data_IF_735624348030
#
_entry.id   IF_735624348030
#
_cell.length_a   1.000
_cell.length_b   1.000
_cell.length_c   1.000
_cell.angle_alpha   90.00
_cell.angle_beta   90.00
_cell.angle_gamma   90.00
#
_symmetry.space_group_name_H-M   'P 1'
#
loop_
_entity.id
_entity.type
_entity.pdbx_description
1 polymer ?
#
# COMPACT_ATOMS: atom_id res chain seq x y z
N UNK A 1 -7.89 22.55 3.93
CA UNK A 1 -8.56 21.17 4.22
C UNK A 1 -8.29 19.82 3.80
N UNK A 2 -7.56 19.09 4.36
CA UNK A 2 -7.41 17.84 3.91
C UNK A 2 -8.78 16.82 3.63
N UNK A 3 -8.91 16.66 2.79
CA UNK A 3 -10.68 15.60 2.69
C UNK A 3 -10.29 14.19 3.15
N UNK A 4 -11.53 13.77 3.61
CA UNK A 4 -11.89 12.19 4.05
C UNK A 4 -10.82 11.20 3.58
N UNK A 5 -10.85 11.17 2.72
CA UNK A 5 -10.26 10.43 1.58
C UNK A 5 -8.61 10.59 1.56
N UNK A 6 -7.80 11.40 1.78
CA UNK A 6 -6.42 11.46 1.72
C UNK A 6 -5.55 10.62 3.21
N UNK A 7 -6.93 9.96 4.45
CA UNK A 7 -6.74 9.32 5.15
C UNK A 7 -6.42 7.75 4.77
N UNK A 8 -7.23 7.63 3.91
CA UNK A 8 -7.48 6.36 3.33
C UNK A 8 -6.37 5.67 2.42
N UNK A 9 -5.82 6.72 1.75
CA UNK A 9 -4.57 6.79 0.91
C UNK A 9 -3.07 6.15 1.75
N UNK A 10 -2.99 7.01 3.04
CA UNK A 10 -2.53 7.54 3.83
C UNK A 10 -2.47 5.77 4.45
N UNK A 11 -3.56 5.01 4.97
CA UNK A 11 -3.76 4.11 5.91
C UNK A 11 -3.07 2.74 4.56
N UNK A 12 -3.34 3.01 3.16
CA UNK A 12 -2.95 1.66 2.48
C UNK A 12 -1.29 1.77 2.33
N UNK A 13 -0.45 2.83 2.52
CA UNK A 13 0.51 3.24 2.11
C UNK A 13 1.21 2.37 3.29
N UNK A 14 0.49 2.38 4.76
CA UNK A 14 1.57 2.23 5.87
C UNK A 14 1.10 0.42 5.83
N UNK A 15 0.09 0.14 5.46
CA UNK A 15 -0.27 -1.78 5.43
C UNK A 15 0.58 -1.98 3.96
N UNK A 16 1.15 -1.13 2.90
CA UNK A 16 1.83 -1.84 2.45
C UNK A 16 2.95 -1.99 2.76
N UNK A 17 3.75 -0.66 3.16
CA UNK A 17 5.38 -0.54 3.85
C UNK A 17 5.12 -1.83 4.90
N UNK A 18 4.22 -1.96 5.93
CA UNK A 18 4.64 -2.85 6.82
C UNK A 18 4.52 -4.23 6.20
N UNK A 19 3.92 -4.56 5.22
CA UNK A 19 4.21 -6.16 4.48
C UNK A 19 4.85 -6.40 3.74
N UNK A 20 5.56 -4.76 3.63
CA UNK A 20 7.26 -5.15 2.88
C UNK A 20 8.00 -5.58 3.89
N UNK A 21 7.89 -4.93 4.86
CA UNK A 21 8.67 -5.02 6.09
C UNK A 21 8.30 -6.42 6.60
N UNK A 22 7.49 -7.07 6.58
CA UNK A 22 7.31 -8.84 6.73
C UNK A 22 8.27 -9.22 5.99
N UNK A 23 8.01 -9.11 4.67
CA UNK A 23 9.00 -9.88 3.70
C UNK A 23 10.52 -9.66 3.98
N UNK A 24 10.89 -8.32 4.24
CA UNK A 24 12.26 -8.40 4.67
C UNK A 24 12.68 -9.31 5.82
N UNK A 25 11.90 -9.14 7.01
CA UNK A 25 12.29 -10.06 8.09
C UNK A 25 12.04 -11.29 7.85
N UNK A 26 11.25 -11.76 7.21
CA UNK A 26 11.25 -13.33 6.96
C UNK A 26 12.62 -13.32 5.93
N UNK A 27 13.19 -12.46 5.19
CA UNK A 27 14.35 -13.06 4.62
C UNK A 27 15.65 -13.10 5.20
N UNK A 28 15.47 -12.10 6.36
CA UNK A 28 16.39 -11.66 7.48
C UNK A 28 16.70 -12.62 8.79
N UNK A 29 15.33 -13.16 8.88
CA UNK A 29 15.16 -14.75 9.88
C UNK A 29 15.69 -16.21 9.00
N UNK A 30 15.61 -16.19 7.87
CA UNK A 30 16.84 -17.13 7.10
C UNK A 30 17.82 -17.22 6.33
N UNK A 31 19.07 -15.73 7.07
CA UNK A 31 20.17 -15.41 7.48
C UNK A 31 20.23 -15.52 8.63
N UNK A 32 19.45 -16.31 9.68
CA UNK A 32 19.90 -16.12 11.08
C UNK A 32 20.37 -14.68 12.05
N UNK A 33 19.69 -13.42 11.05
CA UNK A 33 19.95 -12.14 11.54
C UNK A 33 18.09 -11.81 12.23
N UNK A 34 18.33 -11.84 13.56
CA UNK A 34 17.58 -11.41 14.42
C UNK A 34 17.31 -9.67 14.72
N UNK A 35 18.28 -8.62 14.69
CA UNK A 35 18.58 -7.45 15.45
C UNK A 35 16.99 -6.79 14.91
N UNK A 36 16.49 -6.97 13.57
CA UNK A 36 15.04 -6.29 13.50
C UNK A 36 13.93 -6.27 14.71
N UNK A 37 14.53 -7.03 16.05
CA UNK A 37 13.40 -7.35 17.10
C UNK A 37 14.24 -6.99 18.28
N UNK A 38 14.63 -5.77 18.54
CA UNK A 38 15.73 -5.14 19.25
C UNK A 38 15.58 -5.68 20.82
N UNK A 39 14.09 -5.45 21.62
CA UNK A 39 13.62 -6.84 22.68
C UNK A 39 14.10 -7.98 22.59
N UNK A 40 13.55 -8.23 21.54
CA UNK A 40 13.99 -10.01 21.35
C UNK A 40 15.35 -10.30 21.56
N UNK A 41 16.35 -9.53 20.47
CA UNK A 41 17.65 -9.23 20.51
C UNK A 41 18.29 -9.64 21.67
N UNK A 42 18.01 -8.64 22.64
CA UNK A 42 18.57 -8.10 23.37
C UNK A 42 18.29 -9.28 24.85
N UNK A 43 16.80 -9.78 25.18
CA UNK A 43 16.46 -10.70 25.66
C UNK A 43 17.36 -12.60 25.15
N UNK A 44 17.26 -12.79 24.57
CA UNK A 44 18.27 -13.70 23.94
C UNK A 44 19.99 -13.24 23.98
N UNK A 45 20.50 -12.64 23.32
CA UNK A 45 21.89 -12.34 24.49
C UNK A 45 21.92 -12.57 26.19
N UNK A 46 21.12 -11.82 26.73
CA UNK A 46 20.81 -12.17 28.04
C UNK A 46 20.26 -13.43 28.99
N UNK A 47 19.70 -14.14 28.22
CA UNK A 47 19.42 -15.68 28.31
C UNK A 47 20.81 -16.45 27.93
N UNK A 48 21.48 -16.14 26.91
CA UNK A 48 22.10 -17.23 25.91
C UNK A 48 21.79 -18.41 24.87
N UNK A 49 20.25 -17.79 25.12
CA UNK A 49 19.57 -18.89 24.40
C UNK A 49 19.46 -18.37 22.88
N UNK A 50 19.91 -20.02 22.21
CA UNK A 50 20.07 -20.02 20.51
C UNK A 50 18.98 -19.24 20.09
N UNK A 51 18.83 -17.93 19.26
CA UNK A 51 18.45 -17.51 18.29
C UNK A 51 17.75 -18.36 17.33
N UNK A 52 18.41 -19.29 17.09
CA UNK A 52 17.68 -21.10 16.17
C UNK A 52 16.42 -21.51 16.56
N UNK A 53 16.04 -21.01 17.88
CA UNK A 53 15.29 -22.19 18.20
C UNK A 53 14.04 -21.85 18.62
N UNK A 54 14.04 -20.03 18.50
CA UNK A 54 12.77 -19.15 18.26
C UNK A 54 12.54 -18.84 16.33
N UNK A 55 13.57 -18.88 16.17
CA UNK A 55 13.10 -18.53 14.85
C UNK A 55 12.12 -19.06 13.83
N UNK A 56 12.38 -20.11 13.74
CA UNK A 56 10.66 -20.65 13.09
C UNK A 56 9.67 -20.45 13.57
N UNK A 57 9.29 -20.13 15.00
CA UNK A 57 7.92 -19.80 15.34
C UNK A 57 7.90 -18.24 15.47
N UNK A 58 8.95 -17.11 14.89
CA UNK A 58 8.43 -16.30 14.66
C UNK A 58 8.12 -16.07 12.95
N UNK A 59 9.14 -16.81 12.10
CA UNK A 59 8.97 -16.93 10.19
C UNK A 59 7.25 -17.52 10.07
N UNK A 60 6.96 -18.46 11.15
CA UNK A 60 5.73 -19.19 10.78
C UNK A 60 4.43 -18.06 11.46
N UNK A 61 4.92 -17.06 12.38
CA UNK A 61 3.92 -16.20 12.80
C UNK A 61 3.88 -15.08 11.49
N UNK A 62 5.20 -14.46 11.01
CA UNK A 62 4.89 -13.50 10.19
C UNK A 62 4.55 -14.06 8.28
N UNK A 63 4.41 -15.38 8.24
CA UNK A 63 4.27 -16.24 7.23
C UNK A 63 2.10 -15.82 7.18
N UNK A 64 1.75 -16.21 7.93
CA UNK A 64 0.42 -15.98 9.21
C UNK A 64 -0.40 -14.85 8.56
N UNK A 65 0.46 -13.80 9.29
CA UNK A 65 0.33 -11.81 8.95
C UNK A 65 0.71 -11.98 7.95
N UNK A 66 1.40 -11.68 7.06
CA UNK A 66 1.07 -11.78 5.34
C UNK A 66 -0.04 -11.84 4.92
N UNK A 67 -0.39 -13.71 5.13
CA UNK A 67 -1.46 -13.79 4.87
C UNK A 67 -2.43 -13.33 4.74
N UNK A 68 -2.86 -12.43 5.96
CA UNK A 68 -4.39 -12.01 6.46
C UNK A 68 -4.17 -10.58 6.08
N UNK A 69 -2.62 -9.77 5.99
CA UNK A 69 -2.75 -8.58 4.89
C UNK A 69 -2.97 -8.82 3.38
N UNK A 70 -2.89 -10.08 3.08
CA UNK A 70 -3.57 -10.48 1.72
C UNK A 70 -4.85 -10.55 1.60
N UNK A 71 -5.61 -11.26 2.92
CA UNK A 71 -7.13 -11.65 2.44
C UNK A 71 -7.74 -10.30 3.09
N UNK A 72 -7.59 -9.38 3.81
CA UNK A 72 -8.10 -8.03 4.48
C UNK A 72 -7.71 -6.84 3.80
N UNK A 73 -6.98 -6.73 2.51
CA UNK A 73 -7.13 -5.52 1.94
C UNK A 73 -6.06 -6.61 0.26
N UNK A 74 -7.17 -6.87 -0.46
CA UNK A 74 -7.01 -7.40 -1.49
C UNK A 74 -6.22 -6.74 -2.82
N UNK A 75 -6.12 -5.33 -2.84
CA UNK A 75 -6.37 -3.96 -3.78
C UNK A 75 -5.09 -3.38 -3.46
N UNK A 76 -4.48 -3.87 -2.56
CA UNK A 76 -3.24 -3.03 -2.22
C UNK A 76 -1.53 -2.99 -3.08
N UNK A 77 -1.82 -3.83 -3.82
CA UNK A 77 -1.08 -3.56 -5.13
C UNK A 77 -1.31 -3.25 -6.39
N UNK A 78 -2.80 -3.07 -6.86
CA UNK A 78 -3.18 -1.81 -7.53
C UNK A 78 -3.54 -0.48 -7.44
N UNK A 79 -2.66 0.32 -6.96
CA UNK A 79 -3.05 1.37 -6.39
C UNK A 79 -2.46 2.66 -7.29
N UNK A 80 -2.26 1.71 -9.13
CA UNK A 80 -2.20 2.60 -9.96
C UNK A 80 -2.98 3.85 -10.43
N UNK A 81 -3.87 2.94 -10.01
CA UNK A 81 -5.34 4.26 -10.73
C UNK A 81 -5.95 5.29 -9.48
N UNK A 82 -5.01 5.29 -8.59
CA UNK A 82 -5.33 6.43 -7.27
C UNK A 82 -3.82 7.19 -7.03
N UNK A 83 -3.09 6.95 -8.04
CA UNK A 83 -1.69 8.09 -7.92
C UNK A 83 -1.99 9.50 -7.92
N UNK A 84 -2.97 9.67 -9.03
CA UNK A 84 -3.59 10.79 -9.25
C UNK A 84 -3.93 11.58 -8.25
N UNK A 85 -5.05 10.72 -6.86
CA UNK A 85 -4.92 11.59 -6.41
C UNK A 85 -4.21 11.89 -4.97
N UNK A 86 -3.08 11.24 -5.06
CA UNK A 86 -1.84 12.00 -4.47
C UNK A 86 -1.22 12.98 -4.82
N UNK A 87 -1.12 12.62 -6.35
CA UNK A 87 -0.33 13.98 -6.65
C UNK A 87 -0.92 14.16 -8.17
N UNK A 88 -1.93 15.38 -7.97
CA UNK A 88 -2.83 15.46 -8.95
C UNK A 88 -2.13 16.01 -10.78
N UNK A 89 -0.84 16.65 -10.28
CA UNK A 89 0.10 17.53 -11.19
C UNK A 89 1.35 16.49 -11.39
N UNK A 90 1.23 15.02 -11.27
CA UNK A 90 2.15 14.40 -11.56
C UNK A 90 2.14 14.53 -13.37
N UNK A 91 3.89 14.54 -13.64
CA UNK A 91 3.42 14.36 -14.98
C UNK A 91 3.11 13.05 -15.57
N UNK A 92 1.92 12.73 -16.44
CA UNK A 92 1.13 11.93 -16.25
C UNK A 92 1.61 10.64 -16.87
N UNK A 93 1.40 9.41 -16.60
CA UNK A 93 1.19 8.20 -17.38
C UNK A 93 -0.07 8.43 -18.49
N UNK A 94 -0.02 8.46 -19.06
CA UNK A 94 -0.89 9.06 -20.32
C UNK A 94 -2.25 8.57 -20.07
N UNK A 95 -3.20 9.07 -20.02
CA UNK A 95 -4.50 9.42 -20.79
C UNK A 95 -5.66 8.28 -20.07
N UNK A 96 -5.72 7.97 -18.84
CA UNK A 96 -6.58 6.78 -18.37
C UNK A 96 -7.37 7.63 -17.21
N UNK A 97 -7.09 8.24 -16.61
CA UNK A 97 -7.90 8.19 -14.96
C UNK A 97 -7.55 9.85 -14.00
N UNK A 98 -6.06 10.47 -14.89
CA UNK A 98 -6.02 11.98 -14.35
C UNK A 98 -7.61 13.43 -14.48
N UNK A 99 -7.09 14.13 -14.00
CA UNK A 99 -8.19 15.44 -14.27
C UNK A 99 -7.56 15.80 -16.04
N UNK A 100 -8.48 15.61 -16.58
CA UNK A 100 -8.27 16.28 -18.18
C UNK A 100 -7.69 17.26 -18.21
N UNK A 101 -6.82 17.30 -19.08
CA UNK A 101 -6.05 18.58 -19.36
C UNK A 101 -6.75 19.54 -20.16
N UNK A 102 -7.51 20.66 -19.50
CA UNK A 102 -7.94 21.51 -20.24
C UNK A 102 -7.05 21.77 -21.67
N UNK A 103 -7.38 21.76 -22.62
CA UNK A 103 -6.66 22.67 -23.65
C UNK A 103 -8.01 23.42 -23.72
N UNK A 104 -6.70 24.74 -23.41
CA UNK A 104 -8.09 25.99 -23.68
C UNK A 104 -7.79 26.12 -25.08
N UNK A 105 -8.66 26.19 -26.00
CA UNK A 105 -8.85 26.66 -27.40
C UNK A 105 -9.85 27.35 -26.92
N UNK A 106 -9.43 28.94 -27.20
CA UNK A 106 -10.29 29.97 -26.94
C UNK A 106 -11.31 30.25 -25.79
N UNK A 107 -10.71 31.31 -24.83
CA UNK A 107 -11.65 32.01 -23.98
C UNK A 107 -13.07 32.23 -24.19
N UNK A 108 -13.78 30.79 -23.80
CA UNK A 108 -15.14 30.46 -23.01
C UNK A 108 -15.23 29.05 -22.53
N UNK A 109 -15.21 29.47 -20.97
CA UNK A 109 -15.14 28.59 -20.31
C UNK A 109 -16.56 27.62 -20.24
N UNK A 110 -16.86 26.56 -20.86
CA UNK A 110 -17.74 25.77 -20.59
C UNK A 110 -17.50 24.08 -20.72
N UNK A 111 -17.41 23.80 -19.39
CA UNK A 111 -16.73 22.32 -18.59
C UNK A 111 -18.44 21.49 -19.00
N UNK A 112 -18.58 21.45 -20.04
CA UNK A 112 -19.74 20.00 -19.89
C UNK A 112 -19.17 18.65 -18.89
N UNK A 113 -20.10 18.69 -17.83
CA UNK A 113 -20.16 17.30 -17.15
C UNK A 113 -20.29 16.21 -17.64
N UNK A 114 -19.68 15.42 -18.14
CA UNK A 114 -19.87 14.03 -18.93
C UNK A 114 -20.40 13.08 -17.31
N UNK A 115 -21.50 13.12 -17.43
CA UNK A 115 -22.10 12.23 -16.73
C UNK A 115 -21.93 10.72 -17.32
N UNK A 116 -21.52 9.47 -16.60
CA UNK A 116 -21.43 8.60 -17.16
C UNK A 116 -22.52 8.01 -17.57
N UNK A 117 -22.24 7.65 -18.89
CA UNK A 117 -23.22 6.70 -19.52
C UNK A 117 -23.82 5.19 -18.70
N UNK A 118 -25.14 5.67 -17.92
CA UNK A 118 -25.85 4.61 -17.06
C UNK A 118 -26.95 3.95 -18.25
N UNK A 119 -26.84 2.44 -18.65
CA UNK A 119 -28.11 2.02 -19.16
C UNK A 119 -28.61 2.21 -18.71
N UNK A 120 -29.63 2.89 -19.69
CA UNK A 120 -31.16 3.35 -19.14
C UNK A 120 -31.34 1.95 -20.51
N UNK A 121 -32.13 0.75 -19.92
CA UNK A 121 -32.66 -0.15 -20.52
C UNK A 121 -34.07 1.33 -20.07
N UNK A 122 -35.07 1.22 -21.64
CA UNK A 122 -36.26 1.60 -21.92
C UNK A 122 -37.43 0.73 -22.63
N UNK A 123 -37.59 -0.08 -21.76
CA UNK A 123 -38.72 -1.18 -22.04
C UNK A 123 -40.00 -0.44 -20.74
#
# INVERSE_FOLDING_TARGET
MQGRETYILHVQDKVQAFTKKIALWSTKLKEGVIEMFPQLHQALLSSGADPGTISPLIQSHLAHLQGYFKEYFPDLEDNSNQNWIRNPFAPGVDGQYGPKKCRSINDSDICITGIPPGNFNLE
#
